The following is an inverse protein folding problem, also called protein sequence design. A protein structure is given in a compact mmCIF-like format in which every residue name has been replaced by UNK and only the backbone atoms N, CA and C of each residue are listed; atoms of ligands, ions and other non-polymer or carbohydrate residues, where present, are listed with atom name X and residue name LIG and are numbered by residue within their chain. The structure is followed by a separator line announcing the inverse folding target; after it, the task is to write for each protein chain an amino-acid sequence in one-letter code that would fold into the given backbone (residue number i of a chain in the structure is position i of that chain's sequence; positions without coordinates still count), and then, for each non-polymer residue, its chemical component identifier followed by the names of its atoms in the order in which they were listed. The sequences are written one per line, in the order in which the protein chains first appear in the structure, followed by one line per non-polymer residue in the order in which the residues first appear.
data_IF_623404343869
#
_entry.id   IF_623404343869
#
_cell.length_a   1.000
_cell.length_b   1.000
_cell.length_c   1.000
_cell.angle_alpha   90.00
_cell.angle_beta   90.00
_cell.angle_gamma   90.00
#
_symmetry.space_group_name_H-M   'P 1'
#
loop_
_entity.id
_entity.type
_entity.pdbx_description
1 polymer ?
#
# COMPACT_ATOMS: atom_id res chain seq x y z
N UNK A 1 -25.98 18.87 30.46
CA UNK A 1 -25.82 17.67 29.25
C UNK A 1 -24.97 18.33 28.24
N UNK A 2 -23.73 17.92 27.73
CA UNK A 2 -23.26 18.39 26.22
C UNK A 2 -23.22 17.57 25.14
N UNK A 3 -24.75 18.01 24.12
CA UNK A 3 -25.22 17.62 23.19
C UNK A 3 -24.62 17.59 22.22
N UNK A 4 -23.41 18.39 22.08
CA UNK A 4 -22.58 18.66 20.73
C UNK A 4 -21.36 17.81 20.60
N UNK A 5 -21.73 16.40 21.46
CA UNK A 5 -20.69 15.17 21.45
C UNK A 5 -20.97 14.63 20.12
N UNK A 6 -22.07 14.33 19.56
CA UNK A 6 -22.82 13.71 18.83
C UNK A 6 -22.83 14.83 17.02
N UNK A 7 -22.40 15.91 16.84
CA UNK A 7 -22.76 16.82 16.35
C UNK A 7 -23.79 17.01 15.69
N UNK A 8 -24.91 17.04 16.71
CA UNK A 8 -26.17 18.09 16.63
C UNK A 8 -26.40 18.99 16.47
N UNK A 9 -25.17 20.14 16.30
CA UNK A 9 -24.99 21.64 15.83
C UNK A 9 -25.80 22.09 14.96
N UNK A 10 -26.52 21.47 13.97
CA UNK A 10 -27.50 21.93 12.73
C UNK A 10 -26.02 21.80 11.52
N UNK A 11 -25.06 21.53 11.54
CA UNK A 11 -24.13 21.19 10.41
C UNK A 11 -24.03 19.58 10.16
N UNK A 12 -23.82 19.33 8.32
CA UNK A 12 -24.42 18.26 7.96
C UNK A 12 -23.72 17.39 8.59
N UNK A 13 -23.49 15.95 8.91
CA UNK A 13 -22.80 15.02 9.34
C UNK A 13 -21.62 15.21 8.28
N UNK A 14 -22.10 15.35 7.26
CA UNK A 14 -20.86 15.27 5.90
C UNK A 14 -19.80 16.02 6.45
N UNK A 15 -18.66 14.85 6.05
CA UNK A 15 -17.16 14.96 5.65
C UNK A 15 -16.26 15.50 6.46
N UNK A 16 -16.24 14.93 8.13
CA UNK A 16 -15.13 14.80 8.91
C UNK A 16 -14.26 14.17 8.03
N UNK A 17 -13.76 14.17 6.85
CA UNK A 17 -13.08 12.98 5.95
C UNK A 17 -13.76 11.73 5.82
N UNK A 18 -12.69 11.09 4.83
CA UNK A 18 -13.11 9.45 4.62
C UNK A 18 -12.52 8.64 5.50
N UNK A 19 -12.22 8.86 7.04
CA UNK A 19 -11.41 7.85 7.51
C UNK A 19 -12.31 7.95 9.09
N UNK A 20 -13.64 8.73 9.06
CA UNK A 20 -14.51 8.73 9.96
C UNK A 20 -15.48 8.06 10.25
N UNK A 21 -16.13 7.48 11.36
CA UNK A 21 -17.54 6.61 10.90
C UNK A 21 -18.49 7.74 11.03
N UNK A 22 -19.62 7.18 9.64
CA UNK A 22 -20.45 8.39 9.34
C UNK A 22 -21.79 8.47 10.80
N UNK A 23 -21.65 7.56 11.56
CA UNK A 23 -23.10 7.58 12.76
C UNK A 23 -22.68 8.07 13.91
N UNK A 24 -21.00 7.80 14.16
CA UNK A 24 -20.25 8.68 15.60
C UNK A 24 -19.26 10.16 15.30
N UNK A 25 -19.36 9.89 14.04
CA UNK A 25 -17.69 10.99 13.74
C UNK A 25 -16.73 10.97 14.17
N UNK A 26 -16.20 10.23 14.89
CA UNK A 26 -15.10 9.22 15.79
C UNK A 26 -13.80 8.53 14.49
N UNK A 27 -12.91 9.26 14.41
CA UNK A 27 -12.13 8.78 13.36
C UNK A 27 -11.52 7.52 14.00
N UNK A 28 -11.68 6.75 12.47
CA UNK A 28 -11.57 5.13 12.38
C UNK A 28 -9.72 5.26 13.21
N UNK A 29 -9.66 3.66 14.39
CA UNK A 29 -8.68 3.78 14.31
C UNK A 29 -7.57 3.67 13.39
N UNK A 30 -6.80 4.26 12.93
CA UNK A 30 -5.39 4.14 12.49
C UNK A 30 -4.74 3.05 12.57
N UNK A 31 -5.03 1.80 11.75
CA UNK A 31 -4.00 0.81 12.01
C UNK A 31 -2.90 1.45 10.64
N UNK A 32 -1.57 1.59 10.76
CA UNK A 32 -0.42 1.98 10.48
C UNK A 32 -0.58 1.30 9.32
N UNK A 33 -0.49 1.34 7.80
CA UNK A 33 -0.55 1.20 6.33
C UNK A 33 0.66 -0.11 7.16
N UNK A 34 0.14 -1.18 7.05
CA UNK A 34 1.51 -1.95 7.39
C UNK A 34 2.27 -2.28 6.51
N UNK A 35 3.33 -1.46 6.99
CA UNK A 35 4.57 -1.34 5.92
C UNK A 35 4.09 -3.10 5.32
N UNK A 36 4.34 -2.79 3.63
CA UNK A 36 4.03 -3.53 2.81
C UNK A 36 5.62 -4.24 2.38
N UNK A 37 6.75 -4.75 3.70
CA UNK A 37 7.98 -5.05 3.28
C UNK A 37 7.89 -6.10 2.56
N UNK A 38 8.01 -5.51 1.16
CA UNK A 38 8.57 -6.05 0.22
C UNK A 38 10.21 -7.12 0.46
N UNK A 39 10.06 -8.16 -0.29
CA UNK A 39 11.14 -9.00 0.48
C UNK A 39 12.40 -8.35 -0.11
N UNK A 40 13.30 -7.21 0.86
CA UNK A 40 14.62 -7.07 0.88
C UNK A 40 15.18 -6.99 -0.01
N UNK A 41 16.12 -6.84 -1.40
CA UNK A 41 16.71 -7.18 -2.59
C UNK A 41 15.58 -8.29 -3.48
N UNK A 42 14.45 -8.47 -3.35
CA UNK A 42 13.57 -9.31 -4.73
C UNK A 42 14.55 -9.09 -5.40
N UNK A 43 14.13 -7.37 -5.86
CA UNK A 43 14.05 -7.06 -6.94
C UNK A 43 15.75 -6.92 -7.49
N UNK A 44 16.65 -7.23 -6.79
CA UNK A 44 18.38 -7.06 -7.06
C UNK A 44 18.22 -8.42 -7.42
N UNK A 45 18.05 -9.91 -6.93
CA UNK A 45 17.49 -11.10 -6.95
C UNK A 45 17.51 -11.51 -8.16
N UNK A 46 15.94 -10.96 -8.75
CA UNK A 46 15.41 -11.45 -9.76
C UNK A 46 16.30 -10.95 -10.90
N UNK A 47 16.70 -9.58 -11.02
CA UNK A 47 17.64 -9.40 -12.00
C UNK A 47 18.91 -9.43 -12.01
N UNK A 48 20.00 -10.10 -11.28
CA UNK A 48 20.83 -11.26 -11.68
C UNK A 48 20.74 -12.61 -12.08
N UNK A 49 19.39 -12.82 -11.65
CA UNK A 49 18.67 -14.39 -12.28
C UNK A 49 18.16 -14.08 -14.02
N UNK A 50 17.99 -12.93 -14.14
CA UNK A 50 17.28 -12.58 -15.64
C UNK A 50 18.76 -12.53 -16.36
N UNK A 51 19.45 -11.74 -15.75
CA UNK A 51 20.54 -11.61 -16.36
C UNK A 51 21.89 -12.88 -16.82
N UNK A 52 21.88 -13.99 -16.12
CA UNK A 52 22.49 -15.05 -15.85
C UNK A 52 21.52 -16.05 -16.69
N UNK A 53 20.25 -15.70 -16.78
CA UNK A 53 19.39 -16.68 -17.94
C UNK A 53 19.82 -16.12 -19.50
N UNK A 54 19.86 -14.97 -19.58
CA UNK A 54 20.39 -14.25 -21.05
C UNK A 54 21.28 -14.86 -21.24
N UNK A 55 22.71 -14.63 -20.44
CA UNK A 55 24.25 -14.93 -20.75
C UNK A 55 24.40 -16.47 -20.83
N UNK A 56 23.67 -17.18 -20.28
CA UNK A 56 23.84 -18.74 -20.54
C UNK A 56 22.38 -19.28 -22.05
N UNK A 57 21.42 -18.42 -21.85
CA UNK A 57 20.63 -18.69 -23.34
C UNK A 57 21.73 -18.48 -24.73
N UNK A 58 22.04 -16.83 -24.48
CA UNK A 58 22.93 -16.58 -25.77
C UNK A 58 24.24 -17.27 -25.94
N UNK A 59 24.70 -18.27 -25.12
CA UNK A 59 25.87 -19.24 -25.05
C UNK A 59 25.36 -20.83 -25.74
N UNK A 60 24.73 -21.48 -24.96
CA UNK A 60 23.49 -22.62 -25.74
C UNK A 60 23.30 -22.23 -27.09
N UNK A 61 22.04 -21.32 -27.37
CA UNK A 61 22.06 -20.96 -28.86
C UNK A 61 23.11 -20.60 -29.88
N UNK A 62 24.08 -20.68 -29.29
CA UNK A 62 25.15 -20.76 -30.52
C UNK A 62 24.99 -19.47 -31.01
N UNK A 63 24.25 -18.44 -30.71
CA UNK A 63 24.12 -16.84 -31.68
C UNK A 63 24.99 -16.57 -32.45
N UNK A 64 26.53 -16.22 -31.97
CA UNK A 64 27.87 -16.05 -32.20
C UNK A 64 28.29 -17.20 -33.19
N UNK A 65 27.46 -18.26 -33.68
CA UNK A 65 28.50 -19.13 -34.26
C UNK A 65 29.37 -20.11 -33.85
#
# INVERSE_FOLDING_TARGET
MDHDRYGLDGMPISCRGTDCDPVTGIQFPRYGRGDAGGIPHLRLALAVMMALFVAIFIWQSNIFG
#
